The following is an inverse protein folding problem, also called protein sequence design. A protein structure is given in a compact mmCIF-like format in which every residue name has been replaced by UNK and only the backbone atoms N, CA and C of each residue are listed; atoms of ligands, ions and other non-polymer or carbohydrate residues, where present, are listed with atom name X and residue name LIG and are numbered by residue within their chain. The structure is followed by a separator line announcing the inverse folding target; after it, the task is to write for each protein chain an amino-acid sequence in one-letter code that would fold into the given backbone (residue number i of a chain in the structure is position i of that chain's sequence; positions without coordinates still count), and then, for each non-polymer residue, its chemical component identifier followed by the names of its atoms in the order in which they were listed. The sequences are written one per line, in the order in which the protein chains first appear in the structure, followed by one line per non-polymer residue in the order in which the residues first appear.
data_IF_536132701225
#
_entry.id   IF_536132701225
#
_cell.length_a   1.000
_cell.length_b   1.000
_cell.length_c   1.000
_cell.angle_alpha   90.00
_cell.angle_beta   90.00
_cell.angle_gamma   90.00
#
_symmetry.space_group_name_H-M   'P 1'
#
loop_
_entity.id
_entity.type
_entity.pdbx_description
1 polymer ?
#
# COMPACT_ATOMS: atom_id res chain seq x y z
N UNK A 1 62.31 -59.00 -6.14
CA UNK A 1 62.09 -58.27 -5.99
C UNK A 1 61.72 -57.21 -6.83
N UNK A 2 60.58 -57.03 -6.48
CA UNK A 2 59.68 -56.01 -6.38
C UNK A 2 59.71 -54.45 -7.16
N UNK A 3 58.40 -54.86 -7.30
CA UNK A 3 57.36 -53.75 -7.64
C UNK A 3 57.61 -52.68 -7.40
N UNK A 4 58.05 -51.39 -8.32
CA UNK A 4 57.38 -50.15 -7.56
C UNK A 4 56.73 -49.54 -9.12
N UNK A 5 55.36 -50.17 -9.16
CA UNK A 5 54.62 -49.02 -10.05
C UNK A 5 53.99 -47.89 -9.39
N UNK A 6 54.40 -46.97 -10.19
CA UNK A 6 54.23 -45.30 -9.91
C UNK A 6 53.12 -44.89 -10.62
N UNK A 7 51.61 -44.74 -9.85
CA UNK A 7 50.52 -44.27 -10.50
C UNK A 7 51.31 -42.57 -10.11
N UNK A 8 50.79 -42.15 -11.56
CA UNK A 8 50.39 -40.56 -11.28
C UNK A 8 48.74 -40.32 -11.72
N UNK A 9 48.40 -39.83 -10.90
CA UNK A 9 46.43 -39.64 -11.18
C UNK A 9 46.78 -38.03 -11.76
N UNK A 10 46.66 -37.23 -12.62
CA UNK A 10 46.03 -36.41 -12.99
C UNK A 10 44.76 -35.94 -12.85
N UNK A 11 44.53 -35.59 -11.65
CA UNK A 11 43.31 -34.86 -11.75
C UNK A 11 42.72 -33.50 -12.46
N UNK A 12 41.99 -33.40 -13.65
CA UNK A 12 42.15 -32.60 -14.51
C UNK A 12 41.08 -31.48 -14.09
N UNK A 13 41.24 -30.79 -13.42
CA UNK A 13 40.07 -30.20 -12.58
C UNK A 13 39.55 -29.41 -14.08
N UNK A 14 38.38 -29.38 -15.25
CA UNK A 14 37.46 -28.72 -15.66
C UNK A 14 37.08 -27.55 -15.12
N UNK A 15 37.58 -26.59 -15.27
CA UNK A 15 37.09 -25.33 -14.65
C UNK A 15 36.20 -25.19 -16.22
N UNK A 16 34.87 -25.12 -16.09
CA UNK A 16 33.70 -24.53 -17.00
C UNK A 16 32.91 -22.82 -16.35
N UNK A 17 34.09 -22.09 -17.00
CA UNK A 17 33.46 -20.68 -17.04
C UNK A 17 32.32 -20.93 -17.46
N UNK A 18 31.21 -21.15 -17.37
CA UNK A 18 29.98 -21.00 -18.22
C UNK A 18 30.16 -19.19 -17.72
N UNK A 19 30.73 -18.48 -18.76
CA UNK A 19 30.54 -16.77 -18.26
C UNK A 19 28.64 -16.49 -19.07
N UNK A 20 27.89 -17.37 -18.50
CA UNK A 20 26.44 -16.81 -18.16
C UNK A 20 26.51 -14.83 -18.62
N UNK A 21 26.59 -14.38 -20.10
CA UNK A 21 26.18 -13.34 -20.18
C UNK A 21 24.73 -12.80 -20.32
N UNK A 22 24.09 -12.84 -19.00
CA UNK A 22 22.51 -12.39 -19.03
C UNK A 22 22.68 -10.70 -19.88
N UNK A 23 21.82 -11.25 -20.96
CA UNK A 23 21.80 -9.91 -21.92
C UNK A 23 20.31 -9.34 -20.91
N UNK A 24 21.01 -8.52 -20.32
CA UNK A 24 20.19 -7.52 -19.44
C UNK A 24 19.13 -6.82 -20.68
N UNK A 25 18.06 -7.20 -21.17
CA UNK A 25 17.12 -6.82 -21.43
C UNK A 25 16.97 -5.66 -20.36
N UNK A 26 16.86 -4.76 -21.03
CA UNK A 26 16.50 -3.13 -20.57
C UNK A 26 14.89 -3.12 -20.58
N UNK A 27 14.11 -4.16 -19.27
CA UNK A 27 13.23 -4.03 -19.24
C UNK A 27 12.65 -2.65 -19.08
N UNK A 28 12.64 -1.77 -19.40
CA UNK A 28 11.76 -0.90 -19.37
C UNK A 28 10.08 -0.63 -18.97
N UNK A 29 10.18 -1.16 -17.93
CA UNK A 29 9.32 -0.89 -17.15
C UNK A 29 9.00 0.36 -16.39
N UNK A 30 7.97 1.01 -16.85
CA UNK A 30 7.25 1.64 -16.47
C UNK A 30 6.17 1.47 -15.17
N UNK A 31 7.24 0.94 -14.23
CA UNK A 31 6.34 0.67 -12.70
C UNK A 31 5.09 1.36 -13.02
N UNK A 32 3.90 1.09 -13.55
CA UNK A 32 3.06 1.84 -13.21
C UNK A 32 2.27 1.52 -11.59
N UNK A 33 2.75 2.17 -10.47
CA UNK A 33 2.11 2.37 -9.41
C UNK A 33 0.83 1.84 -9.31
N UNK A 34 0.35 0.30 -8.94
CA UNK A 34 -0.50 -0.36 -8.51
C UNK A 34 -0.47 -0.52 -7.04
N UNK A 35 -1.70 0.22 -6.72
CA UNK A 35 -2.04 -0.29 -5.41
C UNK A 35 -3.11 -1.44 -5.23
N UNK A 36 -3.39 -2.10 -4.31
CA UNK A 36 -4.61 -3.15 -3.92
C UNK A 36 -5.63 -1.98 -3.07
N UNK A 37 -6.65 -2.80 -3.36
CA UNK A 37 -7.60 -1.86 -2.49
C UNK A 37 -8.28 -2.70 -1.71
N UNK A 38 -8.45 -2.38 -0.25
CA UNK A 38 -9.86 -3.06 0.34
C UNK A 38 -10.62 -1.91 0.77
N UNK A 39 -12.12 -2.19 1.30
CA UNK A 39 -12.63 -1.40 2.01
C UNK A 39 -13.60 -1.97 2.90
N UNK A 40 -13.78 -1.45 4.23
CA UNK A 40 -14.59 -2.35 5.44
C UNK A 40 -15.69 -1.02 5.86
N UNK A 41 -16.31 -1.89 5.90
CA UNK A 41 -17.23 -0.65 7.11
C UNK A 41 -17.61 -1.94 8.52
N UNK A 42 -17.53 -1.01 9.51
CA UNK A 42 -17.70 -1.66 10.65
C UNK A 42 -17.08 -3.32 10.86
N UNK A 43 -15.75 -3.15 10.82
CA UNK A 43 -14.76 -4.32 10.78
C UNK A 43 -14.92 -5.69 9.82
N UNK A 44 -16.02 -5.07 9.03
CA UNK A 44 -16.73 -5.96 7.33
C UNK A 44 -15.98 -5.52 6.70
N UNK A 45 -15.56 -6.29 5.37
CA UNK A 45 -14.91 -6.12 4.41
C UNK A 45 -16.10 -5.96 3.08
N UNK A 46 -16.21 -4.82 2.35
CA UNK A 46 -16.91 -5.08 1.34
C UNK A 46 -16.72 -5.42 0.36
N UNK A 47 -17.28 -6.01 -0.76
CA UNK A 47 -16.72 -6.39 -1.85
C UNK A 47 -16.86 -4.75 -2.99
N UNK A 48 -15.71 -4.02 -2.99
CA UNK A 48 -15.43 -3.12 -4.01
C UNK A 48 -15.24 -3.45 -5.28
N UNK A 49 -16.47 -3.35 -6.40
CA UNK A 49 -15.88 -3.22 -7.83
C UNK A 49 -15.42 -2.18 -8.17
N UNK A 50 -15.49 -1.92 -9.68
CA UNK A 50 -14.57 -1.44 -10.53
C UNK A 50 -15.30 -0.10 -10.24
N UNK A 51 -16.54 0.65 -9.38
CA UNK A 51 -17.39 1.54 -9.42
C UNK A 51 -16.71 2.31 -8.01
N UNK A 52 -15.37 2.24 -7.82
CA UNK A 52 -14.28 3.68 -6.95
C UNK A 52 -14.22 4.53 -7.60
N UNK A 53 -13.92 5.49 -6.93
CA UNK A 53 -12.87 6.44 -7.97
C UNK A 53 -12.08 6.87 -6.34
N UNK A 54 -10.61 6.94 -7.16
CA UNK A 54 -9.60 7.28 -6.28
C UNK A 54 -9.09 8.97 -7.16
N UNK A 55 -8.65 9.62 -6.41
CA UNK A 55 -8.23 11.52 -6.74
C UNK A 55 -7.20 11.42 -5.65
N UNK A 56 -6.38 12.15 -6.52
CA UNK A 56 -5.29 12.98 -5.85
C UNK A 56 -5.23 14.25 -5.89
N UNK A 57 -5.30 15.20 -5.23
CA UNK A 57 -5.28 16.63 -5.32
C UNK A 57 -3.97 17.36 -4.52
N UNK A 58 -3.54 18.08 -5.33
CA UNK A 58 -2.54 18.71 -4.60
C UNK A 58 -2.40 20.31 -5.60
N UNK A 59 -2.55 21.01 -4.36
CA UNK A 59 -3.00 22.95 -4.21
C UNK A 59 -4.35 22.58 -5.48
N UNK A 60 -3.96 23.72 -6.72
CA UNK A 60 -5.23 23.92 -7.84
C UNK A 60 -5.59 22.52 -8.06
N UNK A 61 -4.57 21.41 -8.59
CA UNK A 61 -4.05 20.17 -9.54
C UNK A 61 -5.21 19.14 -8.54
N UNK A 62 -5.80 18.47 -9.68
CA UNK A 62 -6.74 17.15 -9.41
C UNK A 62 -6.45 15.94 -10.15
N UNK A 63 -5.83 15.30 -9.68
CA UNK A 63 -5.51 14.16 -10.57
C UNK A 63 -6.51 12.89 -10.02
N UNK A 64 -7.19 12.38 -11.30
CA UNK A 64 -7.94 10.77 -11.45
C UNK A 64 -6.85 9.81 -11.20
N UNK A 65 -6.99 9.16 -10.94
CA UNK A 65 -6.25 7.27 -10.85
C UNK A 65 -7.29 6.78 -11.29
N UNK A 66 -6.97 6.11 -12.65
CA UNK A 66 -7.28 4.79 -13.37
C UNK A 66 -7.41 3.51 -12.38
N UNK A 67 -8.59 2.99 -12.23
CA UNK A 67 -9.21 1.75 -11.79
C UNK A 67 -9.34 0.60 -12.70
N UNK A 68 -8.81 -0.29 -12.27
CA UNK A 68 -8.76 -1.74 -12.96
C UNK A 68 -9.21 -2.94 -11.70
N UNK A 69 -10.48 -3.28 -11.40
CA UNK A 69 -10.72 -4.24 -10.40
C UNK A 69 -10.79 -3.64 -9.43
N UNK A 70 -9.96 -4.13 -8.21
CA UNK A 70 -9.53 -4.09 -6.88
C UNK A 70 -8.37 -2.98 -6.99
N UNK A 71 -7.97 -2.21 -7.98
CA UNK A 71 -6.28 -1.96 -8.19
C UNK A 71 -6.58 -0.54 -8.99
N UNK A 72 -5.56 0.54 -7.99
CA UNK A 72 -5.61 2.07 -8.32
C UNK A 72 -4.10 2.05 -9.13
N UNK A 73 -4.51 2.05 -10.10
CA UNK A 73 -3.03 2.66 -10.78
C UNK A 73 -2.87 4.11 -10.69
N UNK A 74 -1.88 4.91 -9.93
CA UNK A 74 -1.97 6.08 -9.78
C UNK A 74 -0.83 6.38 -11.41
N UNK A 75 -0.88 7.91 -12.05
CA UNK A 75 -0.26 8.09 -13.05
C UNK A 75 1.37 8.59 -12.70
N UNK A 76 2.09 9.19 -13.24
CA UNK A 76 3.24 9.48 -12.63
C UNK A 76 3.29 11.19 -12.42
N UNK A 77 3.42 11.52 -10.97
CA UNK A 77 3.46 13.10 -10.08
C UNK A 77 4.86 13.70 -10.07
N UNK A 78 4.84 15.14 -10.83
CA UNK A 78 5.92 15.43 -10.79
C UNK A 78 6.28 16.27 -9.50
N UNK A 79 5.66 16.60 -8.62
CA UNK A 79 5.72 17.27 -7.53
C UNK A 79 6.20 15.87 -6.47
N UNK A 80 6.45 16.74 -5.15
CA UNK A 80 7.34 16.08 -4.03
C UNK A 80 6.81 16.32 -2.59
N UNK A 81 5.41 16.96 -2.51
CA UNK A 81 5.30 17.50 -1.63
C UNK A 81 3.70 17.67 -1.11
N UNK A 82 3.54 16.60 -0.34
CA UNK A 82 1.62 16.45 0.31
C UNK A 82 0.50 16.90 -0.54
N UNK A 83 0.11 15.56 -1.05
CA UNK A 83 -1.31 15.67 -1.21
C UNK A 83 -2.23 14.69 -0.45
N UNK A 84 -3.45 15.33 -0.83
CA UNK A 84 -4.71 14.67 0.08
C UNK A 84 -5.18 13.71 -1.22
N UNK A 85 -5.84 12.34 -0.45
CA UNK A 85 -6.27 11.83 -1.67
C UNK A 85 -7.83 11.51 -1.21
N UNK A 86 -8.98 11.56 -2.11
CA UNK A 86 -9.77 11.01 -2.17
C UNK A 86 -10.71 10.14 -2.26
N UNK A 87 -10.83 9.18 -1.79
CA UNK A 87 -11.50 7.45 -1.82
C UNK A 87 -12.83 7.77 -1.60
N UNK A 88 -13.63 7.47 -2.95
CA UNK A 88 -15.16 7.52 -3.02
C UNK A 88 -15.78 5.87 -3.61
N UNK A 89 -16.34 5.51 -2.51
CA UNK A 89 -17.24 3.95 -3.25
C UNK A 89 -18.92 3.91 -3.17
N UNK A 90 -19.88 4.73 -3.72
CA UNK A 90 -21.24 4.69 -3.14
C UNK A 90 -21.43 5.64 -2.61
N UNK A 91 -21.81 5.90 -1.46
CA UNK A 91 -22.52 6.74 -0.48
C UNK A 91 -21.33 7.43 0.01
N UNK A 92 -20.09 6.45 0.29
CA UNK A 92 -18.63 6.81 0.86
C UNK A 92 -18.36 7.32 0.21
N UNK A 93 -17.77 8.61 1.36
CA UNK A 93 -16.03 9.59 0.69
C UNK A 93 -15.31 9.98 1.94
N UNK A 94 -13.90 9.37 1.62
CA UNK A 94 -13.06 9.50 2.94
C UNK A 94 -11.93 9.88 2.33
N UNK A 95 -11.76 11.34 2.83
CA UNK A 95 -10.71 12.24 2.37
C UNK A 95 -9.21 12.22 3.50
N UNK A 96 -7.98 11.81 2.57
CA UNK A 96 -7.02 12.28 3.73
C UNK A 96 -5.84 13.09 3.35
N UNK A 97 -5.26 13.83 4.18
CA UNK A 97 -4.29 14.62 3.77
C UNK A 97 -3.37 14.52 4.28
N UNK A 98 -2.20 15.19 3.47
CA UNK A 98 -0.80 14.97 4.14
C UNK A 98 -0.07 13.57 3.57
N UNK A 99 -0.56 12.55 2.32
CA UNK A 99 0.06 11.44 2.02
C UNK A 99 1.23 12.18 0.96
N UNK A 100 2.22 11.93 1.61
CA UNK A 100 3.32 11.87 1.24
C UNK A 100 3.83 11.15 -0.67
N UNK A 101 4.54 11.40 -1.01
CA UNK A 101 5.47 10.74 -3.18
C UNK A 101 5.29 9.27 -2.23
N UNK A 102 6.29 8.87 -1.45
CA UNK A 102 7.15 7.58 -1.21
C UNK A 102 5.79 7.19 -0.85
N UNK A 103 4.45 7.41 -0.40
CA UNK A 103 3.47 6.35 0.01
C UNK A 103 2.87 6.11 -1.13
N UNK A 104 2.40 7.14 -2.75
CA UNK A 104 2.02 7.28 -3.54
C UNK A 104 2.63 6.36 -4.90
N UNK A 105 3.93 5.82 -4.29
CA UNK A 105 5.50 5.92 -5.08
C UNK A 105 6.17 5.59 -4.23
N UNK A 106 5.24 3.74 -3.21
CA UNK A 106 6.32 3.05 -2.62
C UNK A 106 7.41 2.18 -3.53
N UNK A 107 8.67 1.93 -2.74
CA UNK A 107 9.81 1.13 -3.44
C UNK A 107 9.33 -0.07 -3.28
N UNK A 108 8.08 -0.77 -2.81
CA UNK A 108 7.70 -2.50 -2.70
C UNK A 108 6.15 -2.03 -2.89
N UNK A 109 5.83 -3.12 -2.90
CA UNK A 109 4.03 -3.66 -3.35
C UNK A 109 3.51 -3.11 -1.82
N UNK A 110 2.46 -1.99 -2.08
CA UNK A 110 1.34 -1.89 -0.58
C UNK A 110 0.00 -2.60 -0.51
N UNK A 111 -0.66 -2.80 0.09
CA UNK A 111 -2.15 -2.57 0.19
C UNK A 111 -2.51 -1.48 0.75
N UNK A 112 -3.74 -0.60 0.08
CA UNK A 112 -4.69 0.15 0.84
C UNK A 112 -6.29 0.21 1.27
N UNK A 113 -5.89 -0.39 2.79
CA UNK A 113 -7.70 -0.69 3.44
C UNK A 113 -8.10 0.65 4.04
N UNK A 114 -9.16 0.94 3.16
CA UNK A 114 -10.09 1.94 3.47
C UNK A 114 -10.98 1.72 4.49
N UNK A 115 -11.59 2.33 5.19
CA UNK A 115 -12.59 1.90 5.91
C UNK A 115 -13.37 2.94 7.18
N UNK A 116 -14.31 2.83 7.52
CA UNK A 116 -15.30 3.27 8.55
C UNK A 116 -15.63 2.51 9.49
N UNK A 117 -15.34 3.00 11.01
CA UNK A 117 -15.73 2.40 11.81
C UNK A 117 -16.65 3.31 12.80
N UNK A 118 -18.31 2.55 13.00
CA UNK A 118 -19.31 3.83 13.63
C UNK A 118 -19.38 3.10 15.13
N UNK A 119 -19.64 3.98 15.94
CA UNK A 119 -20.00 3.50 17.02
C UNK A 119 -20.78 2.66 17.24
N UNK A 120 -20.84 1.88 18.14
CA UNK A 120 -20.01 1.71 19.06
C UNK A 120 -18.23 0.79 18.63
N UNK A 121 -17.75 1.75 18.88
CA UNK A 121 -15.89 1.53 18.18
C UNK A 121 -15.74 -0.01 18.55
N UNK A 122 -14.75 -1.03 17.61
CA UNK A 122 -13.82 -1.96 17.76
C UNK A 122 -12.85 -1.73 18.06
N UNK A 123 -12.40 -1.75 19.70
CA UNK A 123 -10.97 -1.54 20.39
C UNK A 123 -10.05 -2.60 19.54
N UNK A 124 -10.41 -3.67 19.34
CA UNK A 124 -9.25 -4.74 18.04
C UNK A 124 -8.98 -4.26 17.31
N UNK A 125 -9.36 -3.23 16.65
CA UNK A 125 -8.84 -2.57 15.45
C UNK A 125 -7.82 -1.45 16.01
N UNK A 126 -7.42 -0.95 17.09
CA UNK A 126 -6.14 -0.13 17.83
C UNK A 126 -6.57 1.31 16.72
N UNK A 127 -8.37 1.48 16.80
CA UNK A 127 -7.61 3.04 15.56
C UNK A 127 -7.82 4.06 16.84
N UNK A 128 -8.11 4.28 18.18
CA UNK A 128 -7.94 5.13 19.03
C UNK A 128 -7.16 4.57 20.26
N UNK A 129 -6.18 5.52 20.70
CA UNK A 129 -5.88 4.78 22.04
C UNK A 129 -6.75 4.40 23.16
N UNK A 130 -6.59 3.51 23.90
CA UNK A 130 -7.42 3.52 24.93
C UNK A 130 -7.92 4.40 25.93
N UNK A 131 -7.37 5.70 26.16
CA UNK A 131 -7.53 6.99 26.82
C UNK A 131 -8.50 7.60 25.82
N UNK A 132 -7.81 7.58 24.60
CA UNK A 132 -9.28 8.21 23.57
C UNK A 132 -10.69 7.45 23.80
N UNK A 133 -10.44 6.23 23.95
CA UNK A 133 -11.88 5.44 23.65
C UNK A 133 -12.57 5.78 24.89
N UNK A 134 -11.87 5.88 25.96
CA UNK A 134 -12.41 6.13 26.97
C UNK A 134 -13.22 7.21 27.51
N UNK A 135 -12.63 8.48 27.09
CA UNK A 135 -13.04 9.95 27.72
C UNK A 135 -13.82 10.61 25.93
N UNK A 136 -13.74 10.24 24.93
CA UNK A 136 -14.59 10.08 23.50
C UNK A 136 -15.79 10.21 23.70
N UNK A 137 -16.46 11.23 24.38
CA UNK A 137 -17.95 11.38 23.74
C UNK A 137 -18.95 11.73 22.42
N UNK A 138 -17.96 12.39 21.62
CA UNK A 138 -18.22 13.05 21.23
C UNK A 138 -18.16 12.52 19.16
N UNK A 139 -17.39 11.91 19.17
CA UNK A 139 -16.92 11.11 17.78
C UNK A 139 -18.13 9.84 17.39
N UNK A 140 -18.53 9.83 16.51
CA UNK A 140 -19.54 8.91 16.30
C UNK A 140 -19.40 8.01 14.99
N UNK A 141 -18.05 8.66 14.17
CA UNK A 141 -17.65 7.71 13.17
C UNK A 141 -16.22 8.04 13.25
N UNK A 142 -15.22 6.95 12.80
CA UNK A 142 -13.58 6.83 12.04
C UNK A 142 -13.95 6.65 11.36
N UNK A 143 -13.12 7.22 10.48
CA UNK A 143 -12.84 7.12 9.24
C UNK A 143 -11.13 6.69 8.86
N UNK A 144 -10.76 5.70 8.13
CA UNK A 144 -9.31 5.58 8.37
C UNK A 144 -8.87 5.21 6.90
N UNK A 145 -7.45 5.05 6.58
CA UNK A 145 -6.67 4.61 5.74
C UNK A 145 -5.44 4.07 6.39
N UNK A 146 -5.29 2.85 5.97
CA UNK A 146 -4.06 2.09 6.31
C UNK A 146 -3.31 1.56 5.14
N UNK A 147 -1.35 2.12 5.13
CA UNK A 147 -0.95 1.61 3.89
C UNK A 147 0.06 0.51 4.88
N UNK A 148 -0.24 -0.75 4.38
CA UNK A 148 0.06 -2.30 4.34
C UNK A 148 1.47 -2.40 3.75
N UNK A 149 2.61 -2.42 4.09
CA UNK A 149 4.04 -2.98 3.04
C UNK A 149 3.81 -4.50 3.07
N UNK A 150 3.78 -4.63 1.97
CA UNK A 150 3.52 -7.04 1.34
C UNK A 150 5.00 -7.81 2.06
N UNK A 151 6.28 -6.94 1.81
CA UNK A 151 7.06 -7.53 2.22
C UNK A 151 7.57 -7.25 3.70
N UNK A 152 8.16 -5.60 3.91
CA UNK A 152 8.99 -5.61 5.53
C UNK A 152 8.17 -4.00 5.79
N UNK A 153 8.79 -3.88 7.03
CA UNK A 153 8.23 -2.22 7.75
C UNK A 153 6.54 -2.35 8.41
N UNK A 154 6.56 -1.39 8.97
CA UNK A 154 5.56 -0.97 10.00
C UNK A 154 4.93 -0.24 8.99
N UNK A 155 3.30 -0.78 8.95
CA UNK A 155 2.45 -0.29 8.31
C UNK A 155 2.15 1.17 9.18
N UNK A 156 1.62 2.12 7.64
CA UNK A 156 0.95 3.85 8.21
C UNK A 156 -0.73 3.13 8.16
N UNK A 157 -1.07 4.41 9.25
CA UNK A 157 -1.85 4.65 9.77
C UNK A 157 -2.92 5.77 9.64
N UNK A 158 -4.01 6.59 9.08
CA UNK A 158 -4.34 7.68 8.71
C UNK A 158 -5.87 7.66 9.48
N UNK A 159 -6.10 8.29 10.63
CA UNK A 159 -7.59 8.44 10.96
C UNK A 159 -8.29 9.62 11.26
N UNK A 160 -9.40 9.90 10.82
CA UNK A 160 -10.31 11.39 11.08
C UNK A 160 -11.06 10.72 11.60
N UNK A 161 -11.64 11.68 12.87
CA UNK A 161 -12.12 11.70 13.75
C UNK A 161 -14.20 12.52 13.18
N UNK A 162 -14.90 11.94 12.89
CA UNK A 162 -16.07 12.58 12.60
C UNK A 162 -17.40 13.00 13.69
N UNK A 163 -17.85 14.06 13.83
CA UNK A 163 -18.58 14.16 15.46
C UNK A 163 -19.68 14.72 14.56
N UNK A 164 -20.87 14.40 14.44
CA UNK A 164 -22.25 14.82 14.68
C UNK A 164 -22.62 16.02 15.51
N UNK A 165 -22.61 17.36 14.46
CA UNK A 165 -23.07 18.35 15.10
C UNK A 165 -24.68 18.11 14.70
N UNK A 166 -25.74 18.00 15.32
CA UNK A 166 -27.25 18.51 15.17
C UNK A 166 -26.92 19.59 14.60
N UNK A 167 -27.29 20.12 13.23
CA UNK A 167 -27.90 21.39 12.89
C UNK A 167 -28.73 21.19 13.68
N UNK A 168 -28.92 23.11 14.64
CA UNK A 168 -29.74 23.56 15.12
C UNK A 168 -30.47 24.13 13.95
#
# INVERSE_FOLDING_TARGET
MSLKTLILVSIVFCSCHCLSQSVGKKVNTSSRNIFYVSFFVDGKEKKIDNRFSFTIVHHDDTIKAKIKGHSILVPEIKDLLDYSIIFKYREYSLSFNRISKKMLFPAQNHTWEFGIDNRPFDESMDLMTSQEYENDKTTRQLQYLRIQPMEFGDGLRFINKIIYNKSK
#
